data_IF_948019294649
#
_entry.id   IF_948019294649
#
_cell.length_a   1.000
_cell.length_b   1.000
_cell.length_c   1.000
_cell.angle_alpha   90.00
_cell.angle_beta   90.00
_cell.angle_gamma   90.00
#
_symmetry.space_group_name_H-M   'P 1'
#
loop_
_entity.id
_entity.type
_entity.pdbx_description
1 polymer ?
#
# COMPACT_ATOMS: atom_id res chain seq x y z
N UNK A 1 -25.18 -0.52 8.68
CA UNK A 1 -23.47 -0.77 8.66
C UNK A 1 -23.27 0.87 9.25
N UNK A 2 -22.63 1.21 9.74
CA UNK A 2 -21.97 2.24 10.19
C UNK A 2 -20.29 3.00 9.47
N UNK A 3 -21.04 3.68 8.56
CA UNK A 3 -19.56 4.14 7.75
C UNK A 3 -18.49 4.60 8.48
N UNK A 4 -17.24 4.47 7.82
CA UNK A 4 -15.63 4.55 8.48
C UNK A 4 -16.00 6.32 8.65
N UNK A 5 -16.18 7.35 8.36
CA UNK A 5 -16.60 8.67 7.96
C UNK A 5 -17.32 9.18 9.37
N UNK A 6 -17.98 8.18 9.69
CA UNK A 6 -19.27 8.20 10.98
C UNK A 6 -18.53 8.11 12.82
N UNK A 7 -17.47 7.30 12.55
CA UNK A 7 -16.50 6.91 13.67
C UNK A 7 -15.42 8.56 13.77
N UNK A 8 -15.41 9.59 12.85
CA UNK A 8 -14.69 10.31 13.20
C UNK A 8 -14.83 11.22 14.37
N UNK A 9 -14.35 11.76 15.50
CA UNK A 9 -14.94 11.95 16.81
C UNK A 9 -14.88 13.50 16.45
N UNK A 10 -15.67 14.41 17.15
CA UNK A 10 -15.39 15.91 17.23
C UNK A 10 -13.91 16.18 17.96
N UNK A 11 -13.09 16.86 17.20
CA UNK A 11 -12.17 17.43 18.07
C UNK A 11 -12.65 18.94 18.18
N UNK A 12 -12.24 19.53 19.36
CA UNK A 12 -11.38 20.76 19.45
C UNK A 12 -10.44 21.84 19.50
N UNK A 13 -9.62 20.74 19.10
CA UNK A 13 -7.83 21.20 19.35
C UNK A 13 -7.04 20.23 18.41
N UNK A 14 -6.37 21.29 18.02
CA UNK A 14 -5.27 20.22 17.03
C UNK A 14 -4.24 19.64 17.97
N UNK A 15 -4.35 19.25 18.99
CA UNK A 15 -3.76 17.87 19.83
C UNK A 15 -4.45 17.01 19.92
N UNK A 16 -6.28 17.09 20.00
CA UNK A 16 -6.94 15.51 19.42
C UNK A 16 -7.06 15.36 18.33
N UNK A 17 -6.97 16.04 17.56
CA UNK A 17 -7.02 15.53 15.78
C UNK A 17 -5.53 14.89 15.79
N UNK A 18 -4.29 15.45 16.53
CA UNK A 18 -3.20 14.52 16.27
C UNK A 18 -3.27 13.25 16.94
N UNK A 19 -4.03 13.18 17.90
CA UNK A 19 -4.33 12.07 18.64
C UNK A 19 -4.74 10.90 18.07
N UNK A 20 -6.17 11.66 17.64
CA UNK A 20 -6.73 10.48 16.77
C UNK A 20 -6.12 10.07 15.42
N UNK A 21 -5.32 10.71 14.67
CA UNK A 21 -4.47 10.52 13.47
C UNK A 21 -3.88 9.67 13.98
N UNK A 22 -2.50 9.64 14.41
CA UNK A 22 -1.88 8.65 15.29
C UNK A 22 -2.18 7.14 15.77
N UNK A 23 -3.47 7.53 16.42
CA UNK A 23 -4.06 6.24 16.67
C UNK A 23 -4.36 5.85 15.35
N UNK A 24 -5.05 6.02 14.42
CA UNK A 24 -5.38 5.31 13.15
C UNK A 24 -4.16 4.61 12.71
N UNK A 25 -3.04 5.74 12.28
CA UNK A 25 -1.63 5.38 11.87
C UNK A 25 -0.87 4.16 12.84
N UNK A 26 -1.29 4.07 14.16
CA UNK A 26 -0.94 2.80 14.48
C UNK A 26 -1.44 1.86 14.30
N UNK A 27 -2.89 1.62 13.50
CA UNK A 27 -3.39 0.37 12.81
C UNK A 27 -2.84 0.12 11.67
N UNK A 28 -2.91 1.57 10.65
CA UNK A 28 -2.79 1.80 9.29
C UNK A 28 -1.27 1.02 9.03
N UNK A 29 -0.67 1.18 9.56
CA UNK A 29 0.93 1.23 9.32
C UNK A 29 1.27 -0.71 9.71
N UNK A 30 1.11 -1.19 10.41
CA UNK A 30 1.08 -2.81 10.75
C UNK A 30 0.39 -3.03 9.00
N UNK A 31 -0.64 -2.97 8.93
CA UNK A 31 -1.67 -3.25 7.64
C UNK A 31 -0.91 -2.93 6.19
N UNK A 32 -0.47 -2.02 6.73
CA UNK A 32 0.75 -1.54 5.04
C UNK A 32 2.10 -2.00 5.35
N UNK A 33 2.74 -2.35 6.31
CA UNK A 33 3.76 -3.55 6.42
C UNK A 33 3.36 -4.66 5.49
N UNK A 34 1.53 -5.39 6.28
CA UNK A 34 1.30 -6.72 5.53
C UNK A 34 1.25 -6.89 3.78
N UNK A 35 0.54 -5.76 3.64
CA UNK A 35 0.15 -4.97 2.32
C UNK A 35 1.54 -5.12 1.25
N UNK A 36 2.63 -4.53 1.69
CA UNK A 36 3.94 -4.38 1.04
C UNK A 36 4.50 -5.81 1.28
N UNK A 37 4.47 -6.54 2.34
CA UNK A 37 5.08 -7.75 2.01
C UNK A 37 4.73 -8.75 1.54
N UNK A 38 3.57 -8.67 0.90
CA UNK A 38 2.64 -9.73 -0.45
C UNK A 38 3.65 -9.33 -1.68
N UNK A 39 4.40 -8.02 -1.85
CA UNK A 39 5.21 -7.87 -2.92
C UNK A 39 6.28 -8.65 -2.88
N UNK A 40 7.03 -8.89 -1.86
CA UNK A 40 8.08 -10.14 -2.03
C UNK A 40 7.68 -11.40 -2.34
N UNK A 41 6.16 -11.95 -2.01
CA UNK A 41 5.65 -13.04 -3.32
C UNK A 41 5.65 -12.90 -4.58
N UNK A 42 5.35 -11.49 -4.79
CA UNK A 42 5.01 -11.54 -6.10
C UNK A 42 6.27 -11.47 -6.92
N UNK A 43 7.17 -10.78 -6.39
CA UNK A 43 8.47 -11.04 -6.98
C UNK A 43 8.90 -12.11 -6.87
N UNK A 44 8.77 -13.42 -6.15
CA UNK A 44 9.35 -14.39 -6.21
C UNK A 44 8.40 -15.42 -7.45
N UNK A 45 7.41 -14.75 -7.70
CA UNK A 45 6.06 -15.52 -8.30
C UNK A 45 6.17 -14.71 -10.11
N UNK A 46 6.54 -13.85 -9.99
CA UNK A 46 6.81 -13.12 -11.56
C UNK A 46 8.18 -13.44 -12.09
N UNK A 47 7.98 -14.00 -13.08
CA UNK A 47 9.31 -14.50 -13.89
C UNK A 47 10.02 -13.55 -15.01
N UNK A 48 9.59 -12.62 -15.50
CA UNK A 48 9.72 -11.43 -16.26
C UNK A 48 9.46 -9.73 -15.38
N UNK A 49 10.68 -9.32 -15.02
CA UNK A 49 11.43 -7.68 -14.80
C UNK A 49 9.61 -7.13 -15.25
N UNK A 50 9.37 -7.38 -16.93
CA UNK A 50 8.00 -6.26 -17.04
C UNK A 50 7.05 -6.54 -16.98
N UNK A 51 6.51 -8.26 -15.86
CA UNK A 51 5.35 -8.08 -15.53
C UNK A 51 5.53 -7.51 -13.50
N UNK A 52 6.30 -6.59 -13.18
CA UNK A 52 5.99 -5.78 -12.10
C UNK A 52 5.24 -5.01 -12.17
N UNK A 53 5.22 -4.28 -13.33
CA UNK A 53 3.79 -2.67 -13.54
C UNK A 53 3.13 -3.48 -15.13
N UNK A 54 2.00 -3.48 -13.76
CA UNK A 54 1.03 -4.02 -14.66
C UNK A 54 -0.50 -2.89 -14.71
N UNK A 55 -0.52 -2.28 -15.26
CA UNK A 55 -1.48 -1.25 -15.85
C UNK A 55 -3.16 -1.60 -15.48
N UNK A 56 -3.26 -2.38 -16.19
CA UNK A 56 -4.59 -3.19 -15.78
C UNK A 56 -4.95 -3.34 -14.18
N UNK A 57 -3.58 -3.83 -13.79
CA UNK A 57 -4.03 -4.12 -12.26
C UNK A 57 -4.39 -2.80 -11.29
N UNK A 58 -3.29 -2.19 -11.82
CA UNK A 58 -3.23 -0.93 -10.73
C UNK A 58 -4.59 -0.01 -10.89
N UNK A 59 -5.26 -0.15 -12.23
CA UNK A 59 -6.51 0.18 -12.48
C UNK A 59 -7.54 0.08 -11.56
N UNK A 60 -7.74 -1.58 -11.83
CA UNK A 60 -8.52 -2.04 -10.83
C UNK A 60 -8.00 -1.97 -9.35
N UNK A 61 -7.56 -2.17 -9.03
CA UNK A 61 -7.53 -1.55 -7.54
C UNK A 61 -7.90 -0.46 -7.22
N UNK A 62 -7.46 1.12 -7.91
CA UNK A 62 -8.43 2.62 -7.87
C UNK A 62 -9.64 2.01 -8.36
N UNK A 63 -10.20 1.33 -9.44
CA UNK A 63 -11.88 1.23 -9.27
C UNK A 63 -11.97 0.70 -7.92
N UNK A 64 -11.84 0.16 -7.51
CA UNK A 64 -12.10 -0.98 -6.47
C UNK A 64 -12.44 0.18 -5.05
N UNK A 65 -11.02 0.73 -4.66
CA UNK A 65 -10.77 2.18 -3.82
C UNK A 65 -11.65 3.13 -3.96
N UNK A 66 -11.90 3.50 -4.96
CA UNK A 66 -12.82 4.59 -4.79
C UNK A 66 -14.23 4.39 -4.76
N UNK A 67 -14.77 3.16 -5.33
CA UNK A 67 -16.29 2.49 -5.16
C UNK A 67 -16.18 2.36 -3.31
N UNK A 68 -15.20 2.02 -2.85
CA UNK A 68 -15.02 1.59 -1.38
C UNK A 68 -15.14 3.17 -0.90
N UNK A 69 -14.35 4.19 -1.19
CA UNK A 69 -14.10 5.21 -0.34
C UNK A 69 -15.58 5.68 -0.68
N UNK A 70 -16.65 5.73 -1.24
CA UNK A 70 -18.11 6.63 -1.43
C UNK A 70 -18.59 6.19 -0.38
N UNK A 71 -18.76 4.36 -0.41
CA UNK A 71 -19.29 4.23 0.45
C UNK A 71 -19.14 4.06 2.05
N UNK A 72 -18.12 4.27 2.02
CA UNK A 72 -17.27 4.60 3.40
C UNK A 72 -17.88 5.76 3.56
N UNK A 73 -18.29 7.15 2.92
CA UNK A 73 -18.54 8.55 2.88
C UNK A 73 -17.05 9.32 2.84
N UNK A 74 -16.61 8.66 2.11
CA UNK A 74 -14.56 9.59 2.13
C UNK A 74 -14.90 10.42 0.80
N UNK A 75 -13.73 10.83 0.08
CA UNK A 75 -13.54 11.38 -1.23
C UNK A 75 -12.78 10.76 -1.42
N UNK A 76 -13.06 10.07 -3.38
CA UNK A 76 -12.75 9.10 -4.05
C UNK A 76 -11.66 9.66 -4.88
N UNK A 77 -11.33 10.74 -4.60
CA UNK A 77 -10.40 11.75 -5.74
C UNK A 77 -9.26 11.58 -4.30
N UNK A 78 -9.29 12.08 -3.59
CA UNK A 78 -8.41 11.94 -2.03
C UNK A 78 -7.80 10.32 -1.95
N UNK A 79 -8.63 9.60 -2.13
CA UNK A 79 -8.30 7.81 -1.66
C UNK A 79 -7.21 7.86 -3.06
N UNK A 80 -7.89 8.15 -4.17
CA UNK A 80 -7.20 7.69 -5.38
C UNK A 80 -5.53 8.17 -5.47
N UNK A 81 -5.32 9.08 -5.21
CA UNK A 81 -3.95 9.80 -5.33
C UNK A 81 -3.43 8.98 -4.21
N UNK A 82 -3.81 8.97 -2.81
CA UNK A 82 -2.88 8.25 -2.19
C UNK A 82 -2.48 6.70 -2.75
N UNK A 83 -3.71 6.14 -2.91
CA UNK A 83 -3.62 4.05 -3.58
C UNK A 83 -2.42 4.31 -4.70
N UNK A 84 -2.81 5.35 -5.61
CA UNK A 84 -2.02 5.24 -6.90
C UNK A 84 -0.43 5.63 -6.84
N UNK A 85 -0.27 6.35 -5.29
CA UNK A 85 1.40 6.80 -4.93
C UNK A 85 1.71 5.39 -4.01
N UNK A 86 1.11 4.92 -3.40
CA UNK A 86 1.41 3.41 -2.96
C UNK A 86 1.46 2.34 -3.79
N UNK A 87 0.61 2.81 -5.31
CA UNK A 87 0.95 1.53 -6.16
C UNK A 87 2.68 1.81 -6.33
N UNK A 88 2.86 2.92 -6.85
CA UNK A 88 4.20 3.22 -7.51
C UNK A 88 5.12 3.08 -6.37
N UNK A 89 4.93 2.70 -4.91
CA UNK A 89 5.76 2.60 -3.81
C UNK A 89 6.14 0.98 -3.92
N UNK A 90 5.10 0.61 -4.30
CA UNK A 90 4.74 -1.14 -4.27
C UNK A 90 5.67 -2.01 -5.71
N UNK A 91 5.46 -1.08 -6.37
CA UNK A 91 6.29 -1.20 -7.85
C UNK A 91 7.81 -0.54 -7.86
N UNK A 92 7.89 0.00 -7.62
CA UNK A 92 9.68 0.47 -6.71
C UNK A 92 10.18 -0.88 -5.60
N UNK A 93 9.07 -1.34 -4.71
CA UNK A 93 9.51 -1.81 -3.30
C UNK A 93 10.20 -3.57 -4.55
N UNK A 94 9.05 -3.97 -5.20
CA UNK A 94 8.96 -5.36 -5.79
C UNK A 94 10.03 -5.52 -7.06
N UNK A 95 10.60 -4.50 -7.51
CA UNK A 95 11.59 -4.37 -8.27
C UNK A 95 13.20 -4.68 -7.91
N UNK A 96 12.86 -3.94 -6.61
CA UNK A 96 14.10 -4.25 -5.73
C UNK A 96 14.43 -5.59 -5.37
N UNK A 97 13.18 -6.23 -4.72
CA UNK A 97 12.92 -7.51 -3.97
C UNK A 97 12.83 -8.76 -5.40
N UNK A 98 12.62 -8.47 -6.81
CA UNK A 98 13.16 -9.08 -7.84
C UNK A 98 14.29 -9.37 -8.45
N UNK A 99 14.79 -8.18 -8.23
CA UNK A 99 16.17 -8.18 -8.64
C UNK A 99 17.28 -8.86 -7.49
N UNK A 100 17.01 -8.70 -5.93
CA UNK A 100 17.69 -9.50 -4.95
C UNK A 100 17.59 -10.89 -4.88
N UNK A 101 16.48 -11.56 -5.29
CA UNK A 101 15.62 -12.61 -5.41
C UNK A 101 16.71 -13.55 -6.52
N UNK A 102 17.24 -12.62 -7.66
CA UNK A 102 18.00 -13.29 -8.68
C UNK A 102 19.08 -13.01 -9.14
N UNK A 103 19.71 -11.51 -8.34
CA UNK A 103 21.33 -11.68 -7.92
C UNK A 103 22.05 -13.34 -7.58
N UNK A 104 22.95 -13.91 -8.35
CA UNK A 104 23.38 -14.74 -8.80
C UNK A 104 24.04 -14.65 -6.62
N UNK A 105 24.20 -16.03 -6.02
CA UNK A 105 24.50 -15.64 -4.94
C UNK A 105 25.83 -15.58 -5.16
N UNK A 106 26.70 -14.48 -5.25
CA UNK A 106 27.74 -14.30 -5.13
C UNK A 106 28.93 -15.11 -3.75
N UNK A 107 29.28 -16.03 -3.69
CA UNK A 107 30.36 -16.81 -3.57
C UNK A 107 30.34 -16.61 -1.43
N UNK A 108 29.34 -17.62 -1.43
CA UNK A 108 30.17 -18.13 0.34
C UNK A 108 31.19 -18.96 -0.56
N UNK A 109 32.16 -18.29 -0.57
CA UNK A 109 33.56 -19.09 -0.48
C UNK A 109 35.07 -18.10 -0.71
N UNK A 110 35.14 -17.93 0.31
CA UNK A 110 36.63 -17.40 0.59
C UNK A 110 37.37 -17.25 1.57
N UNK A 111 38.02 -18.83 2.40
CA UNK A 111 38.97 -18.82 3.38
C UNK A 111 38.97 -18.42 4.97
#
# INVERSE_FOLDING_TARGET
MTRAIDKVKPCSTMLEVRREVNALDDVLVPLLVERVGYMTQAARIKQDPAQVRDEARIQAIVDRVREQTLAEGGDADVMEAIYRSLMEACIAYEHREFARLREPATAGSAA
#
